data_IF_853155924148
#
_entry.id   IF_853155924148
#
_cell.length_a   1.000
_cell.length_b   1.000
_cell.length_c   1.000
_cell.angle_alpha   90.00
_cell.angle_beta   90.00
_cell.angle_gamma   90.00
#
_symmetry.space_group_name_H-M   'P 1'
#
loop_
_entity.id
_entity.type
_entity.pdbx_description
1 polymer ?
#
# COMPACT_ATOMS: atom_id res chain seq x y z
N UNK A 1 21.34 30.54 -25.13
CA UNK A 1 20.83 29.18 -26.05
C UNK A 1 21.19 28.12 -24.85
N UNK A 2 20.75 28.29 -23.73
CA UNK A 2 21.37 27.55 -22.44
C UNK A 2 20.64 26.04 -22.55
N UNK A 3 21.00 25.21 -22.81
CA UNK A 3 20.64 23.60 -23.15
C UNK A 3 20.49 22.93 -21.38
N UNK A 4 19.40 22.49 -20.90
CA UNK A 4 19.44 21.85 -19.38
C UNK A 4 20.25 20.85 -19.94
N UNK A 5 20.97 20.50 -18.84
CA UNK A 5 21.85 19.48 -18.91
C UNK A 5 21.12 17.94 -18.10
N UNK A 6 20.66 17.90 -18.96
CA UNK A 6 19.99 15.78 -18.32
C UNK A 6 20.68 15.53 -17.65
N UNK A 7 20.62 15.40 -16.22
CA UNK A 7 21.41 14.62 -15.28
C UNK A 7 20.81 12.90 -14.96
N UNK A 8 20.96 12.14 -15.12
CA UNK A 8 20.51 10.97 -15.54
C UNK A 8 20.25 10.44 -14.35
N UNK A 9 18.81 10.21 -14.41
CA UNK A 9 17.97 9.56 -13.76
C UNK A 9 18.74 8.60 -12.94
N UNK A 10 19.25 8.64 -11.48
CA UNK A 10 19.40 7.29 -11.21
C UNK A 10 18.54 5.75 -11.20
N UNK A 11 19.08 4.76 -12.38
CA UNK A 11 18.21 3.75 -12.48
C UNK A 11 17.82 3.27 -11.49
N UNK A 12 16.04 2.77 -11.49
CA UNK A 12 15.64 1.61 -10.48
C UNK A 12 15.67 0.38 -10.86
N UNK A 13 17.23 0.06 -11.06
CA UNK A 13 17.30 -1.20 -11.46
C UNK A 13 18.15 -1.97 -10.16
N UNK A 14 16.80 -1.79 -9.03
CA UNK A 14 16.72 -3.46 -8.08
C UNK A 14 17.50 -4.47 -8.75
N UNK A 15 18.12 -4.71 -8.61
CA UNK A 15 18.69 -6.79 -8.85
C UNK A 15 17.32 -6.79 -8.64
N UNK A 16 17.17 -7.73 -10.22
CA UNK A 16 15.91 -8.74 -9.50
C UNK A 16 15.93 -10.25 -9.03
N UNK A 17 16.27 -10.16 -7.74
CA UNK A 17 16.53 -11.06 -6.65
C UNK A 17 15.07 -12.36 -7.13
N UNK A 18 16.22 -13.16 -7.73
CA UNK A 18 15.44 -15.03 -8.14
C UNK A 18 14.83 -15.00 -6.52
N UNK A 19 13.60 -15.22 -6.39
CA UNK A 19 12.84 -15.13 -4.86
C UNK A 19 12.74 -16.74 -5.04
N UNK A 20 13.07 -16.98 -3.65
CA UNK A 20 13.69 -18.60 -3.25
C UNK A 20 12.06 -19.57 -3.76
N UNK A 21 12.32 -20.75 -4.28
CA UNK A 21 10.84 -21.37 -4.39
C UNK A 21 10.22 -22.01 -3.62
N UNK A 22 11.14 -22.10 -1.85
CA UNK A 22 10.54 -22.39 -0.89
C UNK A 22 9.24 -21.50 -0.61
N UNK A 23 9.25 -19.88 -0.40
CA UNK A 23 8.12 -18.74 -0.39
C UNK A 23 6.94 -19.52 -0.96
N UNK A 24 6.92 -20.12 -2.14
CA UNK A 24 5.75 -21.00 -3.17
C UNK A 24 5.40 -22.20 -2.21
N UNK A 25 6.32 -23.13 -1.78
CA UNK A 25 5.44 -24.69 -1.14
C UNK A 25 4.61 -24.04 -0.42
N UNK A 26 3.19 -25.46 -0.53
CA UNK A 26 2.39 -25.45 0.07
C UNK A 26 1.87 -25.09 1.97
N UNK A 27 3.22 -25.57 2.21
CA UNK A 27 3.56 -25.46 3.82
C UNK A 27 3.91 -23.95 4.32
N UNK A 28 4.44 -23.31 3.37
CA UNK A 28 4.73 -21.81 3.77
C UNK A 28 3.46 -20.91 3.62
N UNK A 29 2.51 -20.97 2.49
CA UNK A 29 1.37 -20.58 2.14
C UNK A 29 0.82 -21.02 2.83
N UNK A 30 0.06 -22.01 3.48
CA UNK A 30 -0.31 -22.42 4.74
C UNK A 30 -0.21 -21.91 5.99
N UNK A 31 0.88 -21.54 6.66
CA UNK A 31 1.37 -21.15 8.04
C UNK A 31 1.30 -19.70 7.85
N UNK A 32 1.08 -18.95 6.72
CA UNK A 32 1.05 -17.82 6.52
C UNK A 32 -0.63 -16.96 5.80
N UNK A 33 -1.58 -17.92 5.52
CA UNK A 33 -2.55 -17.87 5.53
C UNK A 33 -3.57 -17.12 6.26
N UNK A 34 -3.49 -18.23 7.65
CA UNK A 34 -4.90 -17.86 8.53
C UNK A 34 -4.42 -16.32 9.15
N UNK A 35 -2.87 -15.69 9.37
CA UNK A 35 -2.68 -14.73 9.98
C UNK A 35 -2.58 -13.82 9.65
N UNK A 36 -2.30 -13.55 7.78
CA UNK A 36 -2.84 -12.67 6.91
C UNK A 36 -4.06 -12.49 6.58
N UNK A 37 -5.41 -13.15 6.68
CA UNK A 37 -6.41 -13.12 6.55
C UNK A 37 -7.47 -12.40 7.70
N UNK A 38 -6.81 -13.11 8.94
CA UNK A 38 -6.75 -11.49 10.32
C UNK A 38 -6.70 -10.53 10.13
N UNK A 39 -4.86 -10.36 9.82
CA UNK A 39 -5.17 -8.96 9.72
C UNK A 39 -5.45 -8.09 8.52
N UNK A 40 -5.95 -8.86 7.50
CA UNK A 40 -6.79 -8.39 6.24
C UNK A 40 -7.77 -7.62 6.96
N UNK A 41 -8.27 -8.78 7.37
CA UNK A 41 -9.85 -8.68 8.07
C UNK A 41 -9.68 -6.97 9.05
N UNK A 42 -8.76 -7.16 10.01
CA UNK A 42 -8.68 -5.82 10.86
C UNK A 42 -8.41 -4.20 10.19
N UNK A 43 -7.32 -4.58 9.08
CA UNK A 43 -7.08 -3.31 7.96
C UNK A 43 -8.58 -3.49 7.41
N UNK A 44 -9.45 -4.21 6.76
CA UNK A 44 -10.32 -4.10 5.78
C UNK A 44 -11.23 -3.32 6.63
N UNK A 45 -11.96 -3.96 8.03
CA UNK A 45 -12.66 -2.92 9.15
C UNK A 45 -12.43 -1.47 9.45
N UNK A 46 -11.12 -1.21 9.81
CA UNK A 46 -10.44 -0.12 9.60
C UNK A 46 -11.05 1.18 8.63
N UNK A 47 -10.90 0.12 7.24
CA UNK A 47 -10.93 1.22 6.15
C UNK A 47 -12.34 1.67 5.97
N UNK A 48 -13.08 -0.01 6.44
CA UNK A 48 -14.84 0.48 6.03
C UNK A 48 -14.78 -0.25 4.85
N UNK A 49 -14.36 -1.16 4.79
CA UNK A 49 -14.44 -2.13 3.22
C UNK A 49 -15.84 -3.29 3.56
N UNK A 50 -16.95 -3.12 2.74
CA UNK A 50 -17.89 -3.80 2.84
C UNK A 50 -17.37 -5.16 2.21
N UNK A 51 -18.39 -5.87 2.14
CA UNK A 51 -17.63 -7.82 1.74
C UNK A 51 -17.34 -7.68 0.27
N UNK A 52 -17.86 -7.45 -0.67
CA UNK A 52 -18.13 -6.82 -2.24
C UNK A 52 -16.56 -6.34 -2.37
N UNK A 53 -16.00 -4.93 -1.83
CA UNK A 53 -14.84 -4.60 -1.89
C UNK A 53 -13.43 -5.49 -1.57
N UNK A 54 -13.90 -6.36 -0.02
CA UNK A 54 -13.13 -7.17 0.32
C UNK A 54 -12.79 -8.48 -0.85
N UNK A 55 -13.72 -8.81 -1.28
CA UNK A 55 -13.23 -9.88 -1.98
C UNK A 55 -12.90 -9.44 -3.51
N UNK A 56 -13.27 -8.25 -3.98
CA UNK A 56 -12.18 -7.81 -4.92
C UNK A 56 -10.85 -7.71 -4.72
N UNK A 57 -10.63 -7.00 -3.58
CA UNK A 57 -9.26 -7.14 -3.27
C UNK A 57 -8.74 -8.47 -3.49
N UNK A 58 -9.56 -9.39 -2.60
CA UNK A 58 -8.65 -10.38 -2.56
C UNK A 58 -8.98 -11.35 -4.00
N UNK A 59 -8.89 -10.65 -5.26
CA UNK A 59 -9.17 -11.77 -6.70
C UNK A 59 -10.38 -12.44 -6.78
N UNK A 60 -11.61 -11.25 -6.03
CA UNK A 60 -13.03 -11.96 -6.46
C UNK A 60 -13.31 -13.37 -5.93
N UNK A 61 -12.81 -14.06 -5.14
CA UNK A 61 -13.34 -15.53 -4.74
C UNK A 61 -14.54 -15.30 -4.53
N UNK A 62 -16.05 -16.74 -4.82
CA UNK A 62 -16.95 -16.76 -4.19
C UNK A 62 -17.08 -16.12 -3.13
N UNK A 63 -18.40 -15.95 -2.90
CA UNK A 63 -19.20 -15.58 -1.80
C UNK A 63 -19.05 -16.83 -0.42
N UNK A 64 -19.23 -18.05 -0.86
CA UNK A 64 -18.54 -18.81 0.10
C UNK A 64 -17.47 -19.51 0.22
N UNK A 65 -16.49 -19.03 -0.70
CA UNK A 65 -15.12 -19.17 -0.38
C UNK A 65 -14.56 -18.79 0.53
N UNK A 66 -15.04 -17.00 0.30
CA UNK A 66 -14.22 -15.93 1.10
C UNK A 66 -14.95 -15.91 2.50
N UNK A 67 -16.02 -16.47 2.66
CA UNK A 67 -16.81 -16.83 4.53
C UNK A 67 -16.06 -17.79 4.62
N UNK A 68 -15.88 -18.84 4.22
CA UNK A 68 -14.98 -20.20 4.36
C UNK A 68 -13.96 -19.80 5.10
N UNK A 69 -12.99 -18.99 4.23
CA UNK A 69 -11.81 -18.79 4.73
C UNK A 69 -11.51 -17.61 5.84
N UNK A 70 -12.51 -17.51 5.87
CA UNK A 70 -12.25 -15.91 7.64
C UNK A 70 -13.52 -16.73 8.77
N UNK A 71 -14.27 -17.43 8.30
CA UNK A 71 -14.11 -18.17 9.38
C UNK A 71 -13.35 -19.26 9.70
N UNK A 72 -12.61 -19.94 8.66
CA UNK A 72 -11.29 -20.91 9.25
C UNK A 72 -10.00 -19.74 9.99
N UNK A 73 -9.89 -18.40 9.19
CA UNK A 73 -9.02 -17.62 9.62
C UNK A 73 -9.04 -17.36 11.15
N UNK A 74 -10.67 -16.95 11.54
CA UNK A 74 -10.63 -17.02 12.80
C UNK A 74 -10.98 -17.95 13.88
N UNK A 75 -11.31 -19.16 13.35
CA UNK A 75 -10.83 -20.70 14.58
C UNK A 75 -9.46 -20.88 14.27
N UNK A 76 -9.09 -20.71 13.62
CA UNK A 76 -7.05 -20.83 13.63
C UNK A 76 -7.53 -21.84 12.96
N UNK A 77 -8.53 -22.48 12.30
CA UNK A 77 -8.52 -23.69 11.55
C UNK A 77 -7.20 -23.46 9.90
N UNK A 78 -7.08 -24.89 9.56
CA UNK A 78 -6.38 -24.71 8.59
C UNK A 78 -6.79 -24.24 6.82
N UNK A 79 -6.47 -22.38 6.49
CA UNK A 79 -6.70 -22.44 5.14
C UNK A 79 -5.08 -22.17 4.26
N UNK A 80 -5.75 -22.98 3.13
CA UNK A 80 -4.29 -22.22 2.46
C UNK A 80 -4.50 -21.51 1.15
N UNK A 81 -4.40 -20.27 0.99
CA UNK A 81 -4.56 -19.68 -0.25
C UNK A 81 -3.32 -19.40 -1.34
N UNK A 82 -3.99 -19.32 -2.60
CA UNK A 82 -3.12 -19.32 -3.43
C UNK A 82 -2.19 -18.02 -3.45
N UNK A 83 -1.30 -18.37 -4.34
CA UNK A 83 -0.08 -17.24 -4.79
C UNK A 83 -0.75 -15.93 -5.02
N UNK A 84 -1.55 -15.77 -5.87
CA UNK A 84 -2.38 -14.41 -6.14
C UNK A 84 -2.92 -13.31 -4.80
N UNK A 85 -3.62 -14.54 -4.21
CA UNK A 85 -4.05 -13.92 -2.98
C UNK A 85 -3.18 -13.49 -1.93
N UNK A 86 -2.22 -14.26 -1.36
CA UNK A 86 -1.19 -13.92 -0.37
C UNK A 86 -0.57 -12.41 -1.09
N UNK A 87 0.03 -12.73 -2.65
CA UNK A 87 0.66 -11.43 -3.39
C UNK A 87 -0.18 -10.22 -2.87
N UNK A 88 -1.55 -10.33 -3.26
CA UNK A 88 -2.34 -9.04 -3.03
C UNK A 88 -2.56 -8.57 -1.46
N UNK A 89 -2.61 -9.71 -0.63
CA UNK A 89 -2.49 -9.28 0.95
C UNK A 89 -1.14 -8.62 1.33
N UNK A 90 0.06 -8.90 0.39
CA UNK A 90 0.84 -8.24 0.55
C UNK A 90 1.18 -7.11 0.19
N UNK A 91 0.83 -6.68 -0.69
CA UNK A 91 0.33 -5.27 -1.36
C UNK A 91 -0.33 -4.35 -0.58
N UNK A 92 -1.85 -5.44 -0.23
CA UNK A 92 -2.38 -4.33 0.94
C UNK A 92 -1.98 -3.84 2.26
N UNK A 93 -0.71 -4.89 2.77
CA UNK A 93 0.04 -5.15 4.17
C UNK A 93 1.15 -3.54 3.68
N UNK A 94 1.78 -3.48 2.23
CA UNK A 94 2.93 -3.14 2.05
C UNK A 94 2.11 -1.28 2.30
N UNK A 95 0.69 -0.90 1.40
CA UNK A 95 0.01 0.04 1.88
C UNK A 95 -0.31 0.76 3.60
N UNK A 96 -0.90 -0.38 4.16
CA UNK A 96 -1.05 0.22 5.27
C UNK A 96 0.26 0.47 6.22
N UNK A 97 0.90 -0.29 5.87
CA UNK A 97 2.26 -0.08 6.59
C UNK A 97 2.89 1.26 5.88
N UNK A 98 2.95 1.48 4.89
CA UNK A 98 3.32 2.93 4.23
C UNK A 98 2.55 4.07 5.23
N UNK A 99 1.23 3.78 4.92
CA UNK A 99 0.40 4.96 5.82
C UNK A 99 0.65 5.18 7.12
N UNK A 100 0.97 4.27 7.87
CA UNK A 100 1.61 4.25 9.09
C UNK A 100 2.70 5.38 9.71
N UNK A 101 4.01 5.16 8.47
CA UNK A 101 4.67 5.57 8.37
C UNK A 101 4.66 7.31 7.77
N UNK A 102 3.62 7.70 7.13
CA UNK A 102 3.28 8.76 6.52
C UNK A 102 2.32 10.07 7.96
N UNK A 103 2.04 9.28 8.07
CA UNK A 103 0.66 9.65 8.62
C UNK A 103 0.79 9.61 10.99
N UNK A 104 0.23 10.69 11.25
CA UNK A 104 0.63 10.35 12.92
C UNK A 104 -0.42 9.90 13.30
N UNK A 105 -2.03 9.45 12.44
CA UNK A 105 -3.27 8.93 13.24
C UNK A 105 -3.73 8.36 12.19
N UNK A 106 -5.26 7.44 12.84
CA UNK A 106 -5.71 6.93 11.85
C UNK A 106 -7.12 7.36 11.19
N UNK A 107 -6.79 8.74 11.64
CA UNK A 107 -8.19 9.32 11.11
C UNK A 107 -7.61 10.15 9.35
N UNK A 108 -6.05 10.76 10.01
CA UNK A 108 -5.47 11.21 8.49
C UNK A 108 -5.33 10.20 7.64
N UNK A 109 -5.03 9.22 8.14
CA UNK A 109 -5.05 8.03 7.10
C UNK A 109 -6.02 7.38 6.22
N UNK A 110 -7.29 7.45 6.74
CA UNK A 110 -8.29 7.57 6.21
C UNK A 110 -8.65 8.53 5.34
N UNK A 111 -8.66 9.69 5.66
CA UNK A 111 -8.67 10.60 5.01
C UNK A 111 -8.01 11.23 3.81
N UNK A 112 -6.92 10.64 3.63
CA UNK A 112 -5.85 10.17 2.71
C UNK A 112 -6.24 9.66 1.79
N UNK A 113 -6.87 8.27 2.33
CA UNK A 113 -7.02 7.15 1.12
C UNK A 113 -8.63 7.22 0.66
N UNK A 114 -9.65 7.59 1.34
CA UNK A 114 -10.74 7.84 0.88
C UNK A 114 -11.02 9.85 0.17
N UNK A 115 -9.95 10.80 0.52
CA UNK A 115 -9.95 11.70 -0.47
C UNK A 115 -9.71 11.59 -1.87
N UNK A 116 -10.56 12.40 -2.70
CA UNK A 116 -10.12 12.62 -4.42
C UNK A 116 -8.73 13.18 -3.77
N UNK A 117 -7.58 12.58 -4.92
CA UNK A 117 -6.07 12.68 -4.95
C UNK A 117 -5.46 13.63 -6.20
N UNK A 118 -5.34 14.74 -6.51
CA UNK A 118 -4.76 16.04 -7.22
C UNK A 118 -3.77 14.84 -8.09
N UNK A 119 -2.89 14.09 -7.23
CA UNK A 119 -1.56 13.30 -8.26
C UNK A 119 -1.99 12.69 -9.35
N UNK A 120 -1.23 12.54 -10.54
CA UNK A 120 -1.48 12.42 -12.02
C UNK A 120 -1.49 11.12 -12.01
N UNK A 121 -1.36 10.32 -10.93
CA UNK A 121 -1.27 8.67 -11.27
C UNK A 121 -2.79 8.27 -10.30
N UNK A 122 -3.99 9.28 -9.55
CA UNK A 122 -4.74 9.17 -9.54
C UNK A 122 -6.31 9.84 -10.18
N UNK A 123 -5.32 10.86 -10.54
CA UNK A 123 -6.66 11.86 -11.90
C UNK A 123 -8.00 12.19 -10.72
N UNK A 124 -7.72 12.56 -9.45
CA UNK A 124 -8.62 13.31 -9.27
C UNK A 124 -9.53 12.02 -8.32
N UNK A 125 -9.39 10.93 -8.60
CA UNK A 125 -9.95 10.00 -7.70
C UNK A 125 -9.25 9.53 -6.69
N UNK A 126 -10.53 8.56 -5.71
CA UNK A 126 -9.36 8.22 -4.42
C UNK A 126 -8.45 7.20 -4.90
N UNK A 127 -7.42 7.51 -3.47
CA UNK A 127 -6.59 5.93 -3.59
C UNK A 127 -7.40 4.78 -2.97
N UNK A 128 -8.45 4.79 -2.59
CA UNK A 128 -9.14 3.61 -2.37
C UNK A 128 -9.86 3.03 -3.07
N UNK A 129 -10.12 3.69 -4.37
CA UNK A 129 -11.22 3.25 -5.48
C UNK A 129 -9.96 2.40 -6.66
N UNK A 130 -8.67 2.70 -6.71
CA UNK A 130 -7.63 1.39 -6.99
C UNK A 130 -7.77 0.83 -6.04
N UNK A 131 -7.61 0.60 -4.99
CA UNK A 131 -7.79 -0.61 -4.46
C UNK A 131 -8.25 -1.58 -4.14
N UNK A 132 -9.46 -1.29 -4.32
CA UNK A 132 -10.87 -1.98 -4.25
C UNK A 132 -11.63 -1.96 -6.12
N UNK A 133 -10.71 -1.61 -6.53
CA UNK A 133 -10.96 -1.91 -8.27
C UNK A 133 -10.98 -3.49 -8.56
N UNK A 134 -10.65 -4.42 -7.97
CA UNK A 134 -10.16 -5.95 -8.53
C UNK A 134 -8.77 -6.16 -8.99
N UNK A 135 -8.07 -5.19 -9.25
CA UNK A 135 -6.73 -5.44 -10.13
C UNK A 135 -5.66 -5.03 -8.88
N UNK A 136 -4.50 -6.60 -8.77
CA UNK A 136 -3.91 -6.56 -8.37
C UNK A 136 -2.86 -5.08 -8.10
N UNK A 137 -2.89 -4.94 -9.69
CA UNK A 137 -1.58 -3.41 -9.92
C UNK A 137 -2.44 -2.29 -9.22
N UNK A 138 -3.47 -2.16 -9.53
CA UNK A 138 -4.26 -0.91 -8.50
C UNK A 138 -3.84 -0.35 -7.64
N UNK A 139 -3.52 -1.87 -6.51
CA UNK A 139 -3.10 -2.13 -5.28
C UNK A 139 -1.23 -1.62 -5.07
N UNK A 140 -0.88 -2.17 -6.26
CA UNK A 140 0.43 -1.68 -6.40
C UNK A 140 0.89 -0.17 -6.43
N UNK A 141 0.10 0.26 -7.37
CA UNK A 141 0.54 1.81 -7.84
C UNK A 141 0.41 2.39 -6.54
N UNK A 142 -0.70 2.16 -5.67
CA UNK A 142 -1.13 2.79 -4.54
C UNK A 142 0.30 2.55 -3.52
N UNK A 143 0.97 1.43 -3.32
CA UNK A 143 1.82 0.65 -2.59
C UNK A 143 2.79 1.62 -3.14
N UNK A 144 3.13 1.77 -4.43
CA UNK A 144 4.38 2.16 -5.44
C UNK A 144 4.64 3.89 -4.51
N UNK A 145 3.52 4.86 -4.70
CA UNK A 145 2.91 6.17 -4.67
C UNK A 145 3.59 6.29 -2.99
N UNK A 146 2.83 5.69 -2.06
CA UNK A 146 3.49 5.82 -0.78
C UNK A 146 4.89 5.65 -0.35
N UNK A 147 5.51 4.08 -1.19
CA UNK A 147 6.83 4.04 -0.97
C UNK A 147 7.60 4.75 -1.05
N UNK A 148 7.37 5.56 -2.38
CA UNK A 148 8.04 7.31 -2.61
C UNK A 148 7.76 8.20 -2.10
N UNK A 149 6.78 8.14 -1.48
CA UNK A 149 6.70 9.09 -0.49
C UNK A 149 7.40 9.25 0.61
N UNK A 150 7.36 8.12 1.18
CA UNK A 150 8.23 7.93 2.17
C UNK A 150 9.38 7.82 1.83
N UNK A 151 10.17 8.06 0.95
CA UNK A 151 11.66 8.16 0.10
C UNK A 151 11.79 9.52 0.03
N UNK A 152 11.59 10.13 0.41
CA UNK A 152 11.11 11.39 -0.23
C UNK A 152 11.11 12.17 -1.26
N UNK A 153 10.99 11.34 -2.14
CA UNK A 153 11.11 11.42 -4.04
C UNK A 153 9.70 11.67 -4.62
N UNK A 154 8.71 11.46 -3.73
CA UNK A 154 7.42 11.46 -4.03
C UNK A 154 6.43 12.51 -3.33
N UNK A 155 6.52 13.70 -2.75
CA UNK A 155 5.34 14.20 -1.96
C UNK A 155 5.61 15.73 -2.98
N UNK A 156 4.74 16.50 -3.67
CA UNK A 156 4.18 17.88 -3.74
C UNK A 156 4.20 18.25 -2.65
N UNK A 157 5.17 19.69 -2.41
CA UNK A 157 5.31 20.43 -1.00
C UNK A 157 3.91 20.57 -0.46
N UNK A 158 3.71 20.42 0.30
CA UNK A 158 2.63 20.10 1.48
C UNK A 158 1.83 21.88 1.55
N UNK A 159 1.05 22.26 2.01
CA UNK A 159 0.96 23.61 2.74
C UNK A 159 1.24 24.05 3.88
N UNK A 160 2.64 23.53 4.61
CA UNK A 160 3.52 23.34 5.23
C UNK A 160 5.01 23.94 4.56
N UNK A 161 5.30 23.30 3.49
CA UNK A 161 5.88 23.87 2.17
C UNK A 161 6.20 24.72 2.04
N UNK A 162 4.94 25.25 1.39
CA UNK A 162 5.12 26.68 1.13
C UNK A 162 5.11 28.00 1.69
N UNK A 163 4.79 27.46 3.14
CA UNK A 163 5.40 28.28 4.08
C UNK A 163 6.38 28.55 5.12
N UNK A 164 7.53 27.41 4.70
CA UNK A 164 8.79 27.85 5.36
C UNK A 164 9.45 28.86 4.49
N UNK A 165 9.37 29.92 5.62
CA UNK A 165 10.46 30.86 5.42
C UNK A 165 11.70 30.52 4.74
N UNK A 166 12.82 31.28 4.03
CA UNK A 166 13.78 30.86 3.82
C UNK A 166 14.39 31.17 4.72
N UNK A 167 15.71 29.70 5.25
CA UNK A 167 16.33 30.16 6.30
C UNK A 167 17.12 30.99 6.48
N UNK A 168 17.61 32.46 7.21
CA UNK A 168 18.21 33.15 7.29
C UNK A 168 19.01 32.71 7.68
N UNK A 169 21.01 33.52 7.88
CA UNK A 169 21.74 33.65 8.33
C UNK A 169 21.62 33.50 9.69
N UNK A 170 20.72 34.22 10.79
CA UNK A 170 19.93 34.31 11.92
C UNK A 170 19.42 33.24 12.56
N UNK A 171 18.75 32.44 11.61
CA UNK A 171 19.08 31.23 12.36
C UNK A 171 19.79 29.96 12.39
N UNK A 172 20.98 30.12 11.93
CA UNK A 172 22.19 29.45 12.31
C UNK A 172 23.10 29.50 13.55
N UNK A 173 22.40 28.46 14.33
CA UNK A 173 23.27 28.77 15.85
C UNK A 173 24.52 27.44 15.34
N UNK A 174 25.65 28.10 15.76
CA UNK A 174 26.73 27.70 15.94
C UNK A 174 27.49 27.22 17.47
N UNK A 175 27.56 25.88 17.72
CA UNK A 175 28.10 25.70 18.91
C UNK A 175 29.13 24.84 18.90
#
# INVERSE_FOLDING_TARGET
MFGFGEAPQAGFAGQAQVLGVERFEPGNRRRLSAPALRTFAAIADLWGLNEEQRRLVLGYPSRSTYQNWMKLAREQGEVTLDVDALMRLSAVFGVHQALGVLFADAQEQLGWLKGPHDAPLFGGQTPLSFIVSGSLDGILQVRRFLDAARGGVYMPPNGLDVDFPATTAGDIVWR
#
